data_IF_528161939681
#
_entry.id   IF_528161939681
#
_cell.length_a   1.000
_cell.length_b   1.000
_cell.length_c   1.000
_cell.angle_alpha   90.00
_cell.angle_beta   90.00
_cell.angle_gamma   90.00
#
_symmetry.space_group_name_H-M   'P 1'
#
loop_
_entity.id
_entity.type
_entity.pdbx_description
1 polymer ?
#
# COMPACT_ATOMS: atom_id res chain seq x y z
N UNK A 1 -15.95 -54.27 10.37
CA UNK A 1 -15.08 -53.50 10.03
C UNK A 1 -14.56 -52.51 8.71
N UNK A 2 -16.11 -52.92 7.50
CA UNK A 2 -15.63 -51.83 6.56
C UNK A 2 -16.74 -50.69 6.70
N UNK A 3 -17.57 -50.95 7.59
CA UNK A 3 -18.58 -49.01 8.28
C UNK A 3 -17.65 -48.48 8.98
N UNK A 4 -16.78 -49.15 9.87
CA UNK A 4 -15.43 -48.30 10.37
C UNK A 4 -14.92 -47.57 9.56
N UNK A 5 -13.68 -48.21 8.68
CA UNK A 5 -13.49 -47.50 7.48
C UNK A 5 -14.19 -46.56 6.33
N UNK A 6 -15.84 -46.59 6.58
CA UNK A 6 -16.21 -45.63 5.74
C UNK A 6 -16.59 -44.57 6.46
N UNK A 7 -16.86 -44.71 7.75
CA UNK A 7 -17.11 -43.39 8.75
C UNK A 7 -15.78 -42.49 9.13
N UNK A 8 -14.49 -42.98 8.59
CA UNK A 8 -13.09 -42.09 8.29
C UNK A 8 -13.18 -41.68 7.24
N UNK A 9 -13.20 -42.25 6.08
CA UNK A 9 -12.83 -41.66 4.70
C UNK A 9 -14.30 -40.19 4.48
N UNK A 10 -15.56 -40.12 4.90
CA UNK A 10 -16.35 -39.85 5.11
C UNK A 10 -16.35 -38.06 5.76
N UNK A 11 -15.38 -38.25 6.63
CA UNK A 11 -14.52 -37.38 7.82
C UNK A 11 -13.51 -36.29 7.32
N UNK A 12 -13.18 -36.50 6.18
CA UNK A 12 -11.80 -36.63 5.42
C UNK A 12 -11.90 -35.41 4.36
N UNK A 13 -13.98 -35.21 4.46
CA UNK A 13 -14.02 -34.18 3.26
C UNK A 13 -14.72 -33.04 3.51
N UNK A 14 -14.81 -33.16 4.83
CA UNK A 14 -15.32 -31.63 5.66
C UNK A 14 -14.28 -30.42 6.06
N UNK A 15 -13.13 -31.02 5.70
CA UNK A 15 -12.13 -29.99 6.25
C UNK A 15 -12.57 -28.80 5.24
N UNK A 16 -12.63 -27.90 5.89
CA UNK A 16 -13.11 -26.02 5.44
C UNK A 16 -11.62 -25.75 4.52
N UNK A 17 -11.62 -25.56 3.20
CA UNK A 17 -10.89 -25.08 2.52
C UNK A 17 -10.51 -23.53 2.90
N UNK A 18 -9.92 -22.89 3.93
CA UNK A 18 -9.30 -21.63 4.50
C UNK A 18 -9.07 -21.26 2.78
N UNK A 19 -10.00 -20.73 2.28
CA UNK A 19 -9.58 -19.61 1.27
C UNK A 19 -8.39 -18.71 1.73
N UNK A 20 -7.31 -18.62 1.86
CA UNK A 20 -6.46 -17.35 2.06
C UNK A 20 -6.86 -16.56 0.65
N UNK A 21 -7.44 -15.75 0.88
CA UNK A 21 -7.92 -14.48 0.49
C UNK A 21 -6.36 -13.71 -0.02
N UNK A 22 -5.99 -14.06 -1.81
CA UNK A 22 -4.69 -13.47 -1.98
C UNK A 22 -5.03 -12.08 -1.92
N UNK A 23 -4.32 -11.31 -1.33
CA UNK A 23 -4.51 -9.64 -1.00
C UNK A 23 -3.95 -9.24 -2.63
N UNK A 24 -4.51 -8.86 -3.35
CA UNK A 24 -4.18 -8.03 -4.69
C UNK A 24 -3.19 -6.67 -4.65
N UNK A 25 -2.17 -6.94 -5.11
CA UNK A 25 -1.65 -6.31 -5.30
C UNK A 25 -1.84 -4.58 -5.98
N UNK A 26 -1.66 -3.49 -4.81
CA UNK A 26 -2.05 -1.98 -4.77
C UNK A 26 -0.39 -1.19 -5.79
N UNK A 27 0.17 -2.16 -6.06
CA UNK A 27 1.15 -1.05 -7.04
C UNK A 27 2.55 -1.79 -6.49
N UNK A 28 3.64 -0.94 -7.25
CA UNK A 28 4.97 -2.12 -7.42
C UNK A 28 6.08 -0.99 -7.41
N UNK A 29 7.13 -1.08 -6.39
CA UNK A 29 8.28 -0.19 -6.22
C UNK A 29 9.11 -0.38 -8.20
N UNK A 30 9.40 0.82 -8.55
CA UNK A 30 10.00 1.17 -9.71
C UNK A 30 11.54 2.24 -9.51
N UNK A 31 11.57 2.50 -8.47
CA UNK A 31 13.20 2.84 -7.80
C UNK A 31 13.15 2.63 -6.63
N UNK A 32 14.37 1.91 -5.99
CA UNK A 32 14.54 1.77 -4.50
C UNK A 32 15.95 2.34 -5.00
N UNK A 33 16.55 3.33 -3.73
CA UNK A 33 18.01 3.45 -3.64
C UNK A 33 17.98 3.17 -1.72
N UNK A 34 19.16 2.77 -1.80
CA UNK A 34 19.27 2.78 0.06
C UNK A 34 18.87 2.01 0.72
N UNK A 35 18.56 2.51 1.55
CA UNK A 35 18.03 1.30 2.83
C UNK A 35 16.22 1.93 2.63
N UNK A 36 15.39 0.67 1.79
CA UNK A 36 14.11 1.17 1.52
C UNK A 36 13.61 -0.24 1.99
N UNK A 37 12.88 -0.12 3.10
CA UNK A 37 12.36 -1.10 3.30
C UNK A 37 10.32 -0.91 3.76
N UNK A 38 9.82 -2.40 3.51
CA UNK A 38 8.23 -2.29 4.14
C UNK A 38 8.05 -3.05 5.26
N UNK A 39 7.02 -2.42 5.87
CA UNK A 39 7.05 -2.93 7.04
C UNK A 39 5.21 -3.74 6.88
N UNK A 40 5.35 -5.15 6.99
CA UNK A 40 3.64 -5.71 6.75
C UNK A 40 4.00 -6.65 8.09
N UNK A 41 2.84 -6.58 9.00
CA UNK A 41 2.58 -7.32 10.15
C UNK A 41 3.54 -7.78 10.60
N UNK A 42 4.09 -6.38 11.05
CA UNK A 42 5.06 -6.06 11.95
C UNK A 42 6.13 -6.77 11.35
N UNK A 43 6.72 -6.87 10.32
CA UNK A 43 7.84 -7.52 9.83
C UNK A 43 8.59 -6.48 8.87
N UNK A 44 9.96 -6.22 9.16
CA UNK A 44 10.48 -5.66 8.17
C UNK A 44 11.02 -5.96 7.06
N UNK A 45 10.64 -6.24 6.13
CA UNK A 45 11.34 -6.83 4.56
C UNK A 45 11.63 -5.80 2.98
N UNK A 46 12.87 -5.53 3.26
CA UNK A 46 13.87 -4.88 2.49
C UNK A 46 12.55 -5.04 0.60
N UNK A 47 12.68 -3.64 0.35
CA UNK A 47 12.31 -3.09 -0.85
C UNK A 47 13.18 -3.19 -2.17
N UNK A 48 12.65 -3.98 -2.96
CA UNK A 48 13.87 -3.64 -4.45
C UNK A 48 12.88 -3.32 -5.47
N UNK A 49 13.38 -2.84 -6.73
CA UNK A 49 12.98 -2.53 -8.13
C UNK A 49 11.67 -4.14 -8.20
N UNK A 50 10.83 -3.57 -8.76
CA UNK A 50 9.62 -4.66 -8.85
C UNK A 50 9.05 -5.37 -7.91
N UNK A 51 9.17 -4.97 -6.70
CA UNK A 51 8.52 -5.33 -5.74
C UNK A 51 7.00 -5.25 -5.71
N UNK A 52 6.07 -5.92 -5.15
CA UNK A 52 4.62 -5.51 -4.92
C UNK A 52 4.03 -5.05 -3.57
N UNK A 53 3.53 -3.67 -3.34
CA UNK A 53 3.35 -3.40 -2.61
C UNK A 53 1.58 -3.51 -2.42
N UNK A 54 0.85 -3.77 -1.21
CA UNK A 54 -0.07 -4.57 -0.82
C UNK A 54 -0.69 -3.12 0.42
N UNK A 55 -2.60 -3.45 0.67
CA UNK A 55 -2.81 -2.41 1.72
C UNK A 55 -2.37 -2.58 2.42
N UNK A 56 -2.04 -1.54 3.80
CA UNK A 56 -1.70 -1.32 4.55
C UNK A 56 -0.09 -1.50 5.01
N UNK A 57 0.26 -1.72 3.96
CA UNK A 57 1.79 -1.55 3.87
C UNK A 57 2.19 -0.20 4.39
N UNK A 58 3.33 -0.08 5.33
CA UNK A 58 4.19 0.87 5.81
C UNK A 58 5.76 0.92 4.79
N UNK A 59 5.67 2.02 4.42
CA UNK A 59 7.14 2.15 3.53
C UNK A 59 8.18 3.24 4.43
N UNK A 60 9.28 2.58 4.46
CA UNK A 60 10.09 3.63 5.00
C UNK A 60 11.72 3.49 4.88
N UNK A 61 12.18 4.65 4.45
CA UNK A 61 13.45 4.83 3.96
C UNK A 61 14.38 5.88 4.82
N UNK A 62 15.82 5.16 4.85
CA UNK A 62 16.66 5.98 5.37
C UNK A 62 17.17 6.69 5.05
N UNK A 63 18.17 7.62 5.89
CA UNK A 63 18.63 9.08 5.72
C UNK A 63 19.40 9.28 3.88
N UNK A 64 19.58 8.11 3.36
CA UNK A 64 20.87 8.32 2.40
C UNK A 64 19.76 7.36 1.03
N UNK A 65 18.42 7.56 1.69
CA UNK A 65 17.39 6.56 1.03
C UNK A 65 16.54 7.26 -0.02
N UNK A 66 15.72 6.54 -0.93
CA UNK A 66 14.73 7.25 -1.88
C UNK A 66 14.31 6.12 -2.45
N UNK A 67 12.54 6.70 -2.53
CA UNK A 67 11.94 5.24 -3.35
C UNK A 67 11.19 5.81 -4.21
N UNK A 68 10.59 5.22 -5.09
CA UNK A 68 9.36 5.47 -6.52
C UNK A 68 8.40 4.47 -6.37
N UNK A 69 7.31 4.60 -6.14
CA UNK A 69 6.42 3.67 -6.10
C UNK A 69 5.18 4.11 -7.46
N UNK A 70 5.11 3.40 -8.32
CA UNK A 70 3.98 3.22 -9.07
C UNK A 70 2.53 2.42 -8.87
N UNK A 71 1.25 2.95 -8.28
CA UNK A 71 0.28 2.43 -8.03
C UNK A 71 -0.35 2.19 -9.42
N UNK A 72 -1.55 1.02 -9.19
CA UNK A 72 -2.42 0.49 -10.13
C UNK A 72 -3.21 1.73 -10.99
N UNK A 73 -3.27 2.71 -10.56
CA UNK A 73 -4.02 3.71 -11.22
C UNK A 73 -3.23 4.87 -12.06
N UNK A 74 -1.67 4.33 -12.52
CA UNK A 74 -0.87 5.23 -12.34
C UNK A 74 -0.45 6.76 -11.43
N UNK A 75 -0.68 6.90 -10.27
CA UNK A 75 -0.27 7.58 -9.18
C UNK A 75 1.06 7.27 -9.49
N UNK A 76 2.22 8.23 -9.09
CA UNK A 76 3.33 8.51 -8.87
C UNK A 76 3.27 8.77 -6.83
N UNK A 77 4.08 7.90 -6.39
CA UNK A 77 4.55 8.53 -4.95
C UNK A 77 5.91 8.63 -4.84
N UNK A 78 6.54 9.09 -4.67
CA UNK A 78 8.23 8.95 -4.33
C UNK A 78 8.61 9.94 -3.30
N UNK A 79 9.40 9.03 -2.35
CA UNK A 79 9.66 8.80 -0.83
C UNK A 79 11.39 10.11 -1.29
N UNK A 80 11.84 10.67 -0.30
CA UNK A 80 12.57 11.35 0.13
C UNK A 80 13.51 10.39 1.35
N UNK A 81 14.60 10.98 1.25
CA UNK A 81 15.17 10.29 3.00
C UNK A 81 14.06 11.01 4.47
N UNK A 82 14.58 9.65 4.79
CA UNK A 82 13.95 8.99 6.70
C UNK A 82 12.68 8.99 6.64
N UNK A 83 11.70 9.04 5.29
CA UNK A 83 10.51 9.19 4.97
C UNK A 83 9.75 7.84 5.82
N UNK A 84 8.68 8.18 6.26
CA UNK A 84 7.81 7.00 7.01
C UNK A 84 6.24 7.03 6.22
N UNK A 85 5.63 6.41 5.44
CA UNK A 85 4.56 6.61 4.82
C UNK A 85 3.71 5.23 4.84
N UNK A 86 2.32 5.44 5.45
CA UNK A 86 1.61 4.07 5.55
C UNK A 86 0.64 4.37 4.36
N UNK A 87 0.23 3.33 3.28
CA UNK A 87 -0.91 3.55 2.33
C UNK A 87 -2.38 2.42 3.18
N UNK A 88 -2.70 3.48 4.07
CA UNK A 88 -4.08 2.78 4.62
C UNK A 88 -4.87 2.43 4.03
N UNK A 89 -5.63 3.10 2.79
CA UNK A 89 -6.55 2.35 1.56
C UNK A 89 -6.42 2.87 0.74
N UNK A 90 -6.32 1.97 -0.14
CA UNK A 90 -6.39 1.50 -1.79
C UNK A 90 -7.36 0.76 -2.67
N UNK A 91 -8.41 1.28 -3.18
CA UNK A 91 -9.39 0.88 -3.44
C UNK A 91 -9.39 0.93 -5.32
N UNK A 92 -9.30 0.19 -6.12
CA UNK A 92 -9.23 0.80 -7.44
C UNK A 92 -10.01 -0.07 -8.79
N UNK A 93 -11.21 -0.15 -8.53
CA UNK A 93 -12.37 -0.41 -8.91
C UNK A 93 -12.98 0.12 -10.38
N UNK A 94 -12.10 -0.13 -11.50
CA UNK A 94 -12.68 1.58 -12.51
C UNK A 94 -14.05 0.46 -12.96
N UNK A 95 -14.14 -0.53 -13.28
CA UNK A 95 -15.34 -1.12 -13.54
C UNK A 95 -16.66 -0.92 -12.78
N UNK A 96 -16.20 -0.89 -11.28
CA UNK A 96 -17.44 -0.55 -10.55
C UNK A 96 -17.16 0.87 -9.77
N UNK A 97 -16.93 1.93 -10.47
CA UNK A 97 -17.00 3.08 -10.17
C UNK A 97 -16.45 3.31 -9.02
N UNK A 98 -15.82 2.24 -7.82
CA UNK A 98 -15.18 2.41 -6.79
C UNK A 98 -13.53 2.93 -6.83
N UNK A 99 -13.32 4.18 -6.15
CA UNK A 99 -12.48 4.56 -6.02
C UNK A 99 -12.26 4.93 -4.74
N UNK A 100 -10.66 4.58 -4.02
CA UNK A 100 -10.31 5.17 -2.54
C UNK A 100 -8.74 5.44 -2.62
N UNK A 101 -8.14 6.51 -2.00
CA UNK A 101 -7.13 6.31 -1.79
C UNK A 101 -6.68 6.97 -0.51
N UNK A 102 -6.24 6.44 0.55
CA UNK A 102 -5.87 7.65 1.48
C UNK A 102 -4.34 6.80 1.81
N UNK A 103 -3.15 8.10 1.84
CA UNK A 103 -2.16 7.39 2.22
C UNK A 103 -2.32 8.89 3.46
N UNK A 104 -1.11 8.40 4.21
CA UNK A 104 -0.30 9.06 5.57
C UNK A 104 1.11 9.32 5.43
N UNK A 105 1.78 9.85 5.66
CA UNK A 105 2.90 10.65 5.93
C UNK A 105 2.97 10.71 7.59
N UNK A 106 4.12 9.92 8.33
CA UNK A 106 4.35 10.15 9.64
C UNK A 106 5.54 11.18 9.35
N UNK A 107 6.46 11.17 8.40
CA UNK A 107 7.52 12.23 9.01
C UNK A 107 8.05 11.68 7.74
N UNK A 108 9.37 13.06 7.05
CA UNK A 108 10.04 13.00 6.17
C UNK A 108 9.76 13.77 4.92
N UNK A 109 9.90 12.96 3.54
CA UNK A 109 9.24 13.80 2.33
C UNK A 109 8.88 13.04 1.17
N UNK A 110 7.71 13.61 0.52
CA UNK A 110 6.77 12.93 -0.50
C UNK A 110 6.55 13.72 -1.38
N UNK A 111 6.87 13.34 -2.81
CA UNK A 111 6.19 14.12 -3.98
C UNK A 111 4.91 12.80 -4.51
N UNK A 112 3.82 13.56 -4.47
CA UNK A 112 2.85 12.56 -5.06
C UNK A 112 2.40 14.09 -6.23
N UNK A 113 2.16 12.65 -7.51
CA UNK A 113 1.69 12.91 -8.58
C UNK A 113 -0.13 12.06 -9.08
N UNK A 114 -0.92 13.09 -8.89
CA UNK A 114 -2.32 12.03 -9.23
C UNK A 114 -2.48 11.49 -10.41
N UNK A 115 -2.83 10.25 -10.34
CA UNK A 115 -3.28 9.45 -11.24
C UNK A 115 -5.07 9.16 -11.73
N UNK A 116 -5.57 8.17 -12.03
CA UNK A 116 -6.72 7.83 -12.19
C UNK A 116 -7.65 8.48 -11.01
N UNK A 117 -7.45 7.81 -10.08
CA UNK A 117 -8.53 7.83 -9.15
C UNK A 117 -8.27 9.77 -8.10
N UNK A 118 -7.16 10.34 -8.35
CA UNK A 118 -7.45 11.97 -8.10
C UNK A 118 -8.42 13.21 -9.31
N UNK A 119 -8.31 11.80 -10.18
CA UNK A 119 -9.02 12.89 -11.33
C UNK A 119 -10.16 12.61 -11.73
N UNK A 120 -10.89 11.30 -11.60
CA UNK A 120 -12.24 10.87 -11.59
C UNK A 120 -13.27 10.97 -10.46
N UNK A 121 -12.36 11.01 -8.90
CA UNK A 121 -13.14 10.81 -8.20
C UNK A 121 -12.37 11.47 -6.69
N UNK A 122 -11.72 13.02 -6.94
CA UNK A 122 -10.80 13.87 -5.88
C UNK A 122 -11.13 13.88 -4.89
N UNK A 123 -12.52 13.69 -4.09
CA UNK A 123 -12.85 13.55 -2.86
C UNK A 123 -12.64 12.38 -2.40
N UNK A 124 -12.44 11.37 -3.01
CA UNK A 124 -11.62 9.57 -2.50
C UNK A 124 -10.02 9.94 -2.15
N UNK A 125 -9.35 10.96 -2.58
CA UNK A 125 -8.05 11.23 -2.47
C UNK A 125 -7.45 11.46 -1.30
N UNK A 126 -7.35 10.94 0.05
CA UNK A 126 -6.87 11.81 0.96
C UNK A 126 -5.43 11.97 1.44
N UNK A 127 -4.53 12.40 1.57
CA UNK A 127 -2.80 12.52 1.81
C UNK A 127 -2.99 13.21 3.40
N UNK A 128 -2.80 12.53 4.21
CA UNK A 128 -3.02 12.86 5.74
C UNK A 128 -1.24 13.16 6.60
N UNK A 129 -1.27 14.02 6.54
CA UNK A 129 0.08 14.41 7.73
C UNK A 129 -0.11 14.44 9.25
N UNK A 130 0.56 14.32 10.34
CA UNK A 130 0.21 14.39 11.97
C UNK A 130 -1.13 15.97 12.18
N UNK A 131 -0.35 16.76 11.59
CA UNK A 131 -1.03 18.44 11.57
C UNK A 131 -2.12 18.63 10.49
N UNK A 132 -2.66 17.92 9.55
CA UNK A 132 -3.30 18.24 8.44
C UNK A 132 -3.88 16.90 7.71
N UNK A 133 -4.89 16.92 6.64
CA UNK A 133 -5.63 16.50 5.59
C UNK A 133 -5.30 17.14 4.59
N UNK A 134 -4.48 16.70 3.61
CA UNK A 134 -4.64 17.44 1.86
C UNK A 134 -5.82 16.39 1.18
N UNK A 135 -6.92 17.24 0.87
CA UNK A 135 -8.00 16.82 -0.37
C UNK A 135 -7.15 17.04 -1.85
N UNK A 136 -7.40 15.75 -2.65
CA UNK A 136 -6.34 16.20 -4.03
C UNK A 136 -7.35 15.94 -4.85
N UNK A 137 -7.24 17.62 -6.00
CA UNK A 137 -8.42 17.57 -7.30
C UNK A 137 -7.02 17.45 -8.15
N UNK A 138 -6.65 16.68 -8.62
CA UNK A 138 -5.61 16.10 -9.60
C UNK A 138 -4.31 17.22 -9.40
N UNK A 139 -3.74 17.19 -8.67
CA UNK A 139 -2.88 18.16 -8.04
C UNK A 139 -1.45 17.14 -8.03
N UNK A 140 -0.23 17.98 -8.75
CA UNK A 140 0.94 17.35 -8.16
C UNK A 140 1.93 18.30 -7.12
N UNK A 141 2.17 17.60 -5.76
CA UNK A 141 3.00 18.68 -4.87
C UNK A 141 3.78 17.53 -3.85
N UNK A 142 4.35 18.54 -3.64
CA UNK A 142 5.70 18.24 -2.39
C UNK A 142 5.24 18.39 -1.11
N UNK A 143 5.55 17.19 -0.52
CA UNK A 143 4.89 17.53 1.20
C UNK A 143 6.28 17.16 2.46
N UNK A 144 6.50 18.16 2.68
CA UNK A 144 7.53 17.45 4.36
C UNK A 144 7.03 17.49 5.63
N UNK A 145 7.32 16.83 6.61
CA UNK A 145 7.17 16.54 7.40
C UNK A 145 7.96 16.36 8.55
N UNK A 146 8.39 17.37 9.24
CA UNK A 146 9.25 17.36 10.23
C UNK A 146 8.94 16.94 11.86
N UNK A 147 9.66 15.61 11.92
CA UNK A 147 9.57 15.30 13.24
C UNK A 147 9.41 16.47 14.68
N UNK A 148 8.05 16.36 15.59
CA UNK A 148 7.96 17.68 16.35
C UNK A 148 8.80 17.05 17.34
N UNK A 149 9.87 18.07 17.95
CA UNK A 149 11.11 17.86 18.84
C UNK A 149 10.76 17.69 20.24
#
# INVERSE_FOLDING_TARGET
MKRLFILCFMMMILFPYASMAEESPIGNIKTSKGDVVVIRSGKQIPLSIGDRLFQNDTIRTGAASSAGIIFEDNTILSLGPDSEILIDKYVFAPEKGIFSMIARIARGTASYLSGIIGKQSPESVKFQTPDATIGIRGTHFLVKVDLCR
#
